data_IF_211927788995
#
_entry.id   IF_211927788995
#
_cell.length_a   1.000
_cell.length_b   1.000
_cell.length_c   1.000
_cell.angle_alpha   90.00
_cell.angle_beta   90.00
_cell.angle_gamma   90.00
#
_symmetry.space_group_name_H-M   'P 1'
#
loop_
_entity.id
_entity.type
_entity.pdbx_description
1 polymer ?
#
# COMPACT_ATOMS: atom_id res chain seq x y z
N UNK A 1 -23.23 19.17 7.10
CA UNK A 1 -23.38 17.57 7.22
C UNK A 1 -22.46 16.67 7.64
N UNK A 2 -22.48 15.65 9.04
CA UNK A 2 -21.33 15.08 8.99
C UNK A 2 -20.39 14.76 7.98
N UNK A 3 -21.23 13.84 6.67
CA UNK A 3 -20.42 13.24 5.76
C UNK A 3 -19.31 14.96 4.63
N UNK A 4 -19.86 16.08 4.54
CA UNK A 4 -19.14 17.15 4.06
C UNK A 4 -17.69 17.30 5.21
N UNK A 5 -18.04 17.11 6.34
CA UNK A 5 -16.55 17.44 7.16
C UNK A 5 -16.04 16.46 7.26
N UNK A 6 -16.40 14.79 6.93
CA UNK A 6 -15.29 14.05 6.56
C UNK A 6 -14.10 14.20 5.57
N UNK A 7 -14.89 14.79 4.35
CA UNK A 7 -14.38 14.68 3.41
C UNK A 7 -13.42 15.97 2.96
N UNK A 8 -13.67 17.26 4.02
CA UNK A 8 -13.29 18.38 3.86
C UNK A 8 -11.71 18.14 4.20
N UNK A 9 -11.22 17.03 5.45
CA UNK A 9 -10.60 17.07 6.27
C UNK A 9 -9.43 15.98 5.36
N UNK A 10 -9.92 15.31 4.34
CA UNK A 10 -8.93 14.59 3.77
C UNK A 10 -7.93 15.32 3.34
N UNK A 11 -6.61 14.82 3.56
CA UNK A 11 -5.13 15.28 2.99
C UNK A 11 -5.06 16.08 1.22
N UNK A 12 -5.74 15.80 0.89
CA UNK A 12 -6.37 15.73 -0.51
C UNK A 12 -6.53 17.94 -0.80
N UNK A 13 -6.82 18.01 -0.03
CA UNK A 13 -7.22 19.68 0.13
C UNK A 13 -6.83 20.42 0.73
N UNK A 14 -5.82 20.97 -0.22
CA UNK A 14 -4.71 22.07 0.75
C UNK A 14 -4.86 22.93 1.42
N UNK A 15 -6.00 22.75 2.33
CA UNK A 15 -6.31 23.12 3.84
C UNK A 15 -5.86 22.05 4.61
N UNK A 16 -5.31 21.15 4.30
CA UNK A 16 -4.88 20.17 5.42
C UNK A 16 -3.25 20.01 4.98
N UNK A 17 -2.78 20.26 4.23
CA UNK A 17 -1.24 20.19 4.14
C UNK A 17 -0.37 19.87 5.02
N UNK A 18 -0.33 20.59 6.57
CA UNK A 18 -0.06 20.07 7.55
C UNK A 18 -0.28 18.85 8.26
N UNK A 19 -1.48 18.35 8.13
CA UNK A 19 -1.62 16.90 8.49
C UNK A 19 -1.29 16.00 7.49
N UNK A 20 -1.18 15.92 6.28
CA UNK A 20 -0.26 15.16 5.35
C UNK A 20 1.09 14.93 5.60
N UNK A 21 1.96 16.23 5.62
CA UNK A 21 3.15 16.22 5.80
C UNK A 21 3.22 15.37 7.44
N UNK A 22 2.58 15.53 8.76
CA UNK A 22 2.71 14.44 9.75
C UNK A 22 2.68 13.23 8.93
N UNK A 23 1.70 12.94 8.45
CA UNK A 23 1.25 11.38 8.05
C UNK A 23 2.18 10.81 7.49
N UNK A 24 3.05 11.75 6.30
CA UNK A 24 4.27 11.32 5.73
C UNK A 24 5.80 11.24 6.53
N UNK A 25 5.93 12.15 7.51
CA UNK A 25 6.92 12.09 8.44
C UNK A 25 6.82 10.79 9.42
N UNK A 26 6.20 10.61 9.91
CA UNK A 26 6.38 9.49 10.88
C UNK A 26 6.69 7.90 10.16
N UNK A 27 6.13 7.32 9.39
CA UNK A 27 6.20 6.26 8.56
C UNK A 27 7.51 6.57 7.87
N UNK A 28 8.38 7.69 7.52
CA UNK A 28 9.62 7.96 6.56
C UNK A 28 10.53 7.94 7.87
N UNK A 29 10.41 8.65 8.90
CA UNK A 29 11.08 8.76 9.75
C UNK A 29 11.68 7.37 10.45
N UNK A 30 10.85 6.84 10.51
CA UNK A 30 10.81 5.43 11.53
C UNK A 30 10.89 4.03 10.46
N UNK A 31 11.17 4.16 9.18
CA UNK A 31 11.49 3.47 7.86
C UNK A 31 13.23 3.79 8.45
N UNK A 32 13.44 5.06 8.78
CA UNK A 32 15.28 5.40 8.84
C UNK A 32 15.38 4.96 10.25
N UNK A 33 14.18 4.51 11.16
CA UNK A 33 15.32 4.42 12.29
C UNK A 33 15.15 2.77 12.46
N UNK A 34 14.28 2.16 11.78
CA UNK A 34 14.42 0.88 11.23
C UNK A 34 15.63 0.14 11.10
N UNK A 35 15.89 0.62 9.44
CA UNK A 35 16.98 0.50 8.81
C UNK A 35 18.63 0.62 9.64
N UNK A 36 18.45 1.79 10.48
CA UNK A 36 19.95 1.83 11.31
C UNK A 36 19.97 1.38 12.05
N UNK A 37 19.17 1.03 13.45
CA UNK A 37 18.81 0.59 14.32
C UNK A 37 18.57 -1.17 14.67
N UNK A 38 17.63 -1.77 13.73
CA UNK A 38 17.75 -3.22 13.85
C UNK A 38 18.39 -3.74 12.62
N UNK A 39 18.57 -4.81 13.25
CA UNK A 39 19.42 -5.52 12.29
C UNK A 39 18.18 -6.89 11.71
N UNK A 40 18.37 -7.11 10.57
CA UNK A 40 17.34 -8.26 9.80
C UNK A 40 18.03 -9.60 10.34
N UNK A 41 16.56 -10.30 11.16
CA UNK A 41 17.01 -11.56 11.61
C UNK A 41 16.54 -12.56 9.87
N UNK A 42 17.20 -13.74 10.39
CA UNK A 42 16.82 -14.85 9.31
C UNK A 42 15.67 -15.66 9.45
N UNK A 43 14.03 -15.16 9.22
CA UNK A 43 12.73 -15.37 9.38
C UNK A 43 12.65 -16.36 8.17
N UNK A 44 12.73 -17.86 8.33
CA UNK A 44 11.89 -18.46 7.48
C UNK A 44 10.60 -18.28 7.27
N UNK A 45 9.95 -17.92 6.22
CA UNK A 45 8.19 -17.94 5.68
C UNK A 45 7.45 -16.46 6.24
N UNK A 46 8.29 -15.50 6.22
CA UNK A 46 8.44 -14.05 7.08
C UNK A 46 6.79 -13.99 6.43
N UNK A 47 7.37 -13.85 5.12
CA UNK A 47 6.03 -13.35 3.73
C UNK A 47 4.59 -13.84 4.40
N UNK A 48 4.79 -15.12 4.45
CA UNK A 48 3.01 -15.91 4.87
C UNK A 48 3.04 -15.22 6.45
N UNK A 49 3.67 -15.09 6.85
CA UNK A 49 3.69 -14.58 8.43
C UNK A 49 3.04 -12.96 8.27
N UNK A 50 3.93 -12.01 7.42
CA UNK A 50 3.48 -10.88 7.14
C UNK A 50 2.11 -10.96 6.71
N UNK A 51 1.83 -11.55 5.82
CA UNK A 51 0.57 -11.42 4.73
C UNK A 51 -0.58 -12.05 5.95
N UNK A 52 -0.82 -13.17 6.41
CA UNK A 52 -1.47 -13.54 7.39
C UNK A 52 -1.88 -12.09 8.66
N UNK A 53 -0.63 -11.57 9.09
CA UNK A 53 -1.05 -10.28 10.04
C UNK A 53 -1.77 -9.34 9.41
N UNK A 54 -1.20 -9.11 8.23
CA UNK A 54 -1.94 -7.88 7.23
C UNK A 54 -3.74 -8.18 6.97
N UNK A 55 -4.03 -9.32 7.02
CA UNK A 55 -5.38 -9.92 6.69
C UNK A 55 -5.97 -9.27 8.09
N UNK A 56 -5.22 -9.89 8.58
CA UNK A 56 -6.07 -10.49 10.11
C UNK A 56 -6.33 -8.34 11.06
N UNK A 57 -5.29 -7.74 10.31
CA UNK A 57 -5.39 -6.44 11.06
C UNK A 57 -6.45 -5.78 10.09
N UNK A 58 -6.36 -6.06 8.50
CA UNK A 58 -7.26 -5.83 7.97
C UNK A 58 -8.86 -6.35 7.80
N UNK A 59 -8.96 -7.31 8.79
CA UNK A 59 -9.92 -7.36 8.74
C UNK A 59 -11.05 -7.18 10.08
N UNK A 60 -10.36 -6.43 11.03
CA UNK A 60 -10.86 -5.89 12.26
C UNK A 60 -12.17 -4.54 11.44
N UNK A 61 -13.69 -5.57 11.74
CA UNK A 61 -14.84 -4.19 11.64
C UNK A 61 -14.47 -3.26 12.33
N UNK A 62 -15.17 -1.77 11.59
CA UNK A 62 -15.03 -0.75 12.11
C UNK A 62 -15.96 -0.59 12.98
N UNK A 63 -16.11 -0.36 14.40
CA UNK A 63 -16.97 -0.28 15.07
C UNK A 63 -17.76 0.69 15.34
N UNK A 64 -19.18 0.67 15.02
CA UNK A 64 -20.58 2.00 14.76
C UNK A 64 -20.94 1.81 16.60
N UNK A 65 -20.87 2.87 17.31
CA UNK A 65 -21.32 2.83 18.74
C UNK A 65 -21.12 4.00 19.17
N UNK A 66 -21.78 4.15 20.61
CA UNK A 66 -21.67 5.26 21.53
C UNK A 66 -19.77 6.11 21.22
N UNK A 67 -19.12 5.23 21.28
CA UNK A 67 -17.75 5.85 21.96
C UNK A 67 -16.77 5.26 20.46
N UNK A 68 -17.19 5.58 19.23
CA UNK A 68 -16.71 4.76 18.07
C UNK A 68 -15.33 5.52 17.85
N UNK A 69 -15.25 6.60 18.00
CA UNK A 69 -13.89 8.05 17.65
C UNK A 69 -12.61 7.55 18.56
N UNK A 70 -13.14 7.23 19.51
CA UNK A 70 -11.88 6.67 20.48
C UNK A 70 -10.94 5.72 19.92
N UNK A 71 -12.29 4.24 20.36
CA UNK A 71 -11.72 2.67 19.47
C UNK A 71 -10.70 2.74 18.63
N UNK A 72 -12.05 3.04 17.68
CA UNK A 72 -11.04 2.86 16.01
C UNK A 72 -9.92 3.64 15.83
N UNK A 73 -10.24 4.97 16.73
CA UNK A 73 -8.67 5.94 16.54
C UNK A 73 -7.44 5.44 17.15
N UNK A 74 -7.58 4.70 18.57
CA UNK A 74 -6.84 4.25 19.40
C UNK A 74 -6.21 2.33 18.33
N UNK A 75 -6.88 1.93 18.16
CA UNK A 75 -6.74 0.77 17.11
C UNK A 75 -6.19 1.01 15.82
N UNK A 76 -6.15 2.66 14.87
CA UNK A 76 -5.26 3.11 14.29
C UNK A 76 -4.36 3.51 14.32
N UNK A 77 -3.92 4.08 15.31
CA UNK A 77 -3.03 4.63 15.99
C UNK A 77 -1.62 3.30 16.62
N UNK A 78 -2.17 2.80 17.08
CA UNK A 78 -1.31 1.25 17.34
C UNK A 78 -1.23 0.37 16.00
N UNK A 79 -1.82 0.12 14.75
CA UNK A 79 -1.63 -0.43 13.77
C UNK A 79 -0.57 0.43 13.04
N UNK A 80 -0.47 2.29 13.24
CA UNK A 80 0.26 2.92 12.58
C UNK A 80 1.71 2.93 13.40
N UNK A 81 1.38 2.74 14.50
CA UNK A 81 2.72 3.03 15.73
C UNK A 81 3.38 1.71 15.80
N UNK A 82 3.03 0.70 15.95
CA UNK A 82 3.43 -0.85 16.29
C UNK A 82 3.27 -1.34 15.32
N UNK A 83 1.74 -2.14 14.58
CA UNK A 83 1.58 -2.93 13.73
C UNK A 83 2.95 -2.90 12.61
N UNK A 84 2.29 -1.71 12.20
CA UNK A 84 3.39 -1.60 10.73
C UNK A 84 4.47 -1.47 10.32
N UNK A 85 5.34 -1.08 11.47
CA UNK A 85 6.50 -0.97 12.03
C UNK A 85 7.23 -2.67 11.94
N UNK A 86 6.68 -3.19 12.94
CA UNK A 86 6.82 -4.74 13.07
C UNK A 86 6.64 -5.29 11.98
N UNK A 87 5.52 -5.27 11.23
CA UNK A 87 4.88 -5.74 9.86
C UNK A 87 6.47 -5.60 8.60
N UNK A 88 6.65 -4.65 8.97
CA UNK A 88 8.11 -3.69 7.86
C UNK A 88 9.13 -4.56 8.30
N UNK A 89 10.06 -4.56 9.78
CA UNK A 89 10.67 -5.51 10.10
C UNK A 89 11.06 -7.10 9.63
N UNK A 90 10.09 -7.51 10.20
CA UNK A 90 9.51 -8.83 10.17
C UNK A 90 9.72 -9.14 8.34
N UNK A 91 9.30 -8.37 7.41
CA UNK A 91 9.34 -9.05 5.50
C UNK A 91 10.49 -8.33 5.55
N UNK A 92 11.10 -7.54 5.97
CA UNK A 92 13.06 -6.99 5.89
C UNK A 92 14.23 -8.03 6.39
N UNK A 93 13.42 -9.10 7.18
CA UNK A 93 14.09 -9.76 8.00
C UNK A 93 13.77 -11.44 7.17
N UNK A 94 12.67 -11.30 6.36
CA UNK A 94 12.30 -12.85 5.71
C UNK A 94 13.44 -13.16 4.41
N UNK A 95 13.93 -14.36 4.98
CA UNK A 95 14.53 -15.07 4.33
C UNK A 95 14.13 -16.22 3.00
N UNK A 96 13.66 -16.16 1.99
CA UNK A 96 13.16 -17.39 1.05
C UNK A 96 14.27 -18.33 0.66
N UNK A 97 13.83 -19.50 0.77
CA UNK A 97 14.73 -20.67 1.05
C UNK A 97 15.00 -21.45 -0.06
N UNK A 98 13.40 -21.33 -0.75
CA UNK A 98 12.30 -21.32 -2.00
C UNK A 98 12.81 -20.79 -3.06
N UNK A 99 13.02 -21.46 -4.20
CA UNK A 99 13.10 -20.69 -5.10
C UNK A 99 11.97 -20.29 -5.88
N UNK A 100 10.69 -20.87 -5.90
CA UNK A 100 9.54 -20.43 -6.60
C UNK A 100 8.89 -19.29 -5.19
N UNK A 101 9.15 -19.12 -4.44
CA UNK A 101 8.83 -18.38 -3.04
C UNK A 101 9.55 -17.17 -3.32
N UNK A 102 10.60 -16.92 -3.98
CA UNK A 102 11.75 -15.98 -4.26
C UNK A 102 11.22 -15.11 -5.45
N UNK A 103 11.11 -16.02 -6.41
CA UNK A 103 10.26 -15.68 -7.83
C UNK A 103 9.36 -14.82 -7.30
N UNK A 104 8.14 -15.62 -6.71
CA UNK A 104 6.79 -14.94 -6.16
C UNK A 104 7.35 -13.15 -5.72
N UNK A 105 7.91 -13.30 -4.28
CA UNK A 105 7.92 -12.36 -3.95
C UNK A 105 8.66 -11.29 -4.69
N UNK A 106 9.71 -11.64 -5.47
CA UNK A 106 10.57 -10.62 -6.67
C UNK A 106 9.52 -9.99 -7.06
N UNK A 107 8.15 -10.94 -8.00
CA UNK A 107 7.19 -10.25 -8.70
C UNK A 107 6.83 -9.50 -8.30
N UNK A 108 6.05 -9.87 -6.94
CA UNK A 108 4.94 -8.77 -5.99
C UNK A 108 5.95 -7.45 -5.64
N UNK A 109 6.90 -7.69 -5.83
CA UNK A 109 7.56 -6.32 -5.29
C UNK A 109 7.81 -5.58 -6.23
N UNK A 110 8.38 -6.33 -7.49
CA UNK A 110 8.71 -5.46 -8.56
C UNK A 110 6.97 -4.62 -9.66
N UNK A 111 5.90 -4.88 -9.36
CA UNK A 111 4.82 -4.99 -9.75
C UNK A 111 4.06 -4.18 -9.14
N UNK A 112 4.60 -3.98 -7.42
CA UNK A 112 3.90 -3.30 -6.57
C UNK A 112 4.00 -1.42 -6.40
N UNK A 113 4.92 -1.24 -7.32
CA UNK A 113 5.18 0.20 -7.38
C UNK A 113 4.12 0.95 -8.70
N UNK A 114 4.20 0.14 -9.85
CA UNK A 114 3.19 0.54 -10.76
C UNK A 114 2.04 0.37 -10.60
N UNK A 115 1.79 -0.53 -9.96
CA UNK A 115 0.29 -0.80 -9.08
C UNK A 115 -0.16 0.81 -8.17
N UNK A 116 0.59 0.93 -7.64
CA UNK A 116 0.42 2.16 -6.92
C UNK A 116 0.30 3.11 -7.26
N UNK A 117 1.27 3.07 -8.51
CA UNK A 117 0.81 4.60 -9.38
C UNK A 117 0.12 4.56 -10.41
N UNK A 118 -0.60 3.80 -11.36
CA UNK A 118 -1.17 3.30 -11.92
C UNK A 118 -3.05 3.72 -11.36
N UNK A 119 -3.11 2.47 -9.75
CA UNK A 119 -4.63 2.64 -9.42
C UNK A 119 -5.47 3.69 -9.25
N UNK A 120 -4.90 4.95 -9.18
CA UNK A 120 -5.11 6.03 -8.21
C UNK A 120 -6.48 6.98 -9.53
N UNK A 121 -5.70 7.03 -10.71
CA UNK A 121 -6.44 7.47 -11.54
C UNK A 121 -7.82 6.79 -12.47
N UNK A 122 -7.49 4.98 -11.88
CA UNK A 122 -8.83 4.60 -12.47
C UNK A 122 -9.84 4.53 -10.96
N UNK A 123 -9.14 4.62 -9.29
CA UNK A 123 -10.08 4.84 -8.68
C UNK A 123 -10.92 5.50 -8.43
N UNK A 124 -10.50 6.74 -9.06
CA UNK A 124 -11.17 8.05 -8.71
C UNK A 124 -12.53 7.95 -10.43
N UNK A 125 -11.81 7.68 -11.55
CA UNK A 125 -12.83 7.01 -12.85
C UNK A 125 -14.13 5.97 -12.12
N UNK A 126 -13.52 5.14 -11.17
CA UNK A 126 -14.86 4.45 -10.62
C UNK A 126 -15.61 4.58 -9.96
N UNK A 127 -15.47 5.81 -8.60
CA UNK A 127 -15.84 6.54 -7.91
C UNK A 127 -16.77 7.51 -8.70
N UNK A 128 -16.46 8.09 -10.29
CA UNK A 128 -16.84 8.78 -10.80
C UNK A 128 -18.25 7.92 -11.17
N UNK A 129 -17.87 7.39 -11.88
CA UNK A 129 -19.02 6.40 -11.97
C UNK A 129 -19.61 5.46 -11.34
N UNK A 130 -19.78 5.49 -10.22
CA UNK A 130 -20.43 5.08 -9.08
C UNK A 130 -21.64 6.00 -8.71
N UNK A 131 -21.65 7.22 -8.82
CA UNK A 131 -21.86 8.05 -8.65
C UNK A 131 -22.34 9.09 -9.61
N UNK A 132 -22.57 8.91 -10.72
CA UNK A 132 -23.07 8.93 -11.54
C UNK A 132 -24.51 8.24 -11.80
N UNK A 133 -24.17 6.66 -11.50
CA UNK A 133 -25.19 5.59 -11.83
C UNK A 133 -25.77 5.35 -10.35
N UNK A 134 -25.74 5.91 -9.43
CA UNK A 134 -26.61 6.02 -8.08
C UNK A 134 -25.89 4.62 -7.26
N UNK A 135 -24.92 3.78 -7.67
CA UNK A 135 -24.97 2.39 -7.61
C UNK A 135 -24.14 2.32 -6.15
N UNK A 136 -24.26 2.54 -5.35
CA UNK A 136 -23.58 1.98 -3.47
C UNK A 136 -23.73 1.35 -3.12
N UNK A 137 -23.89 -0.04 -3.93
CA UNK A 137 -24.28 -1.59 -2.80
C UNK A 137 -23.31 -2.58 -4.00
N UNK A 138 -22.49 -3.45 -2.82
CA UNK A 138 -21.50 -3.69 -3.41
C UNK A 138 -22.06 -4.95 -4.53
N UNK A 139 -23.23 -5.75 -4.41
CA UNK A 139 -23.61 -6.95 -5.09
C UNK A 139 -24.03 -6.26 -6.44
N UNK A 140 -24.21 -5.11 -6.52
CA UNK A 140 -24.28 -4.53 -8.14
C UNK A 140 -23.16 -4.07 -8.49
N UNK A 141 -22.04 -3.67 -8.03
CA UNK A 141 -20.50 -3.11 -8.80
C UNK A 141 -19.94 -3.93 -8.46
N UNK A 142 -19.38 -4.90 -7.99
CA UNK A 142 -18.50 -6.27 -7.83
C UNK A 142 -17.82 -6.69 -8.74
N UNK A 143 -18.74 -6.83 -9.47
CA UNK A 143 -18.38 -7.40 -10.75
C UNK A 143 -17.40 -6.06 -11.69
N UNK A 144 -17.90 -4.91 -11.93
CA UNK A 144 -16.94 -3.44 -12.31
C UNK A 144 -15.66 -3.68 -11.32
N UNK A 145 -16.15 -3.77 -10.62
CA UNK A 145 -14.68 -3.57 -9.54
C UNK A 145 -13.27 -4.38 -9.99
N UNK A 146 -13.99 -5.84 -10.17
CA UNK A 146 -13.36 -6.62 -10.22
C UNK A 146 -12.93 -6.46 -11.31
N UNK A 147 -13.66 -6.29 -12.82
CA UNK A 147 -12.28 -5.78 -14.20
C UNK A 147 -12.10 -4.44 -13.87
N UNK A 148 -12.20 -3.51 -12.91
CA UNK A 148 -11.14 -2.08 -13.04
C UNK A 148 -9.94 -3.10 -12.02
N UNK A 149 -9.81 -3.80 -11.27
CA UNK A 149 -9.14 -4.11 -10.74
C UNK A 149 -7.91 -5.14 -11.48
N UNK A 150 -8.67 -6.20 -12.35
CA UNK A 150 -7.70 -6.94 -13.09
C UNK A 150 -7.45 -5.87 -14.25
N UNK A 151 -7.56 -4.86 -14.80
CA UNK A 151 -7.15 -4.11 -16.14
C UNK A 151 -6.36 -3.14 -15.42
N UNK A 152 -6.35 -2.47 -13.63
CA UNK A 152 -5.37 -2.15 -13.79
C UNK A 152 -3.97 -3.04 -13.09
N UNK A 153 -4.06 -4.36 -12.95
CA UNK A 153 -2.93 -5.59 -12.76
C UNK A 153 -2.26 -5.77 -13.93
N UNK A 154 -3.15 -5.71 -15.09
CA UNK A 154 -2.76 -5.76 -16.32
C UNK A 154 -2.08 -4.55 -17.07
N UNK A 155 -2.23 -3.46 -16.46
CA UNK A 155 -1.46 -2.34 -17.16
C UNK A 155 0.01 -1.76 -16.53
N UNK A 156 -0.54 -2.26 -15.08
CA UNK A 156 1.14 -2.44 -14.24
C UNK A 156 1.98 -3.11 -14.78
N UNK A 157 1.77 -4.61 -14.96
CA UNK A 157 2.56 -5.24 -15.96
C UNK A 157 3.18 -5.16 -16.63
N UNK A 158 2.31 -4.64 -18.15
CA UNK A 158 2.59 -4.24 -18.84
C UNK A 158 3.63 -2.67 -18.69
N UNK A 159 3.62 -1.58 -17.98
CA UNK A 159 4.30 -1.21 -17.31
C UNK A 159 5.78 -1.16 -17.02
N UNK A 160 5.30 -2.40 -16.37
CA UNK A 160 6.55 -2.92 -15.56
C UNK A 160 7.48 -3.16 -16.47
N UNK A 161 7.00 -4.42 -18.02
CA UNK A 161 7.95 -4.55 -18.75
C UNK A 161 8.32 -4.09 -19.96
N UNK A 162 7.43 -3.19 -20.49
CA UNK A 162 8.11 -1.99 -21.48
C UNK A 162 8.57 -0.82 -21.09
N UNK A 163 8.43 -0.17 -20.11
CA UNK A 163 8.99 1.11 -19.52
C UNK A 163 9.75 0.76 -18.44
N UNK A 164 9.10 0.23 -16.95
CA UNK A 164 10.05 0.29 -16.26
C UNK A 164 11.54 -0.36 -16.40
N UNK A 165 11.39 -1.59 -16.67
CA UNK A 165 12.56 -2.56 -16.85
C UNK A 165 13.33 -1.90 -17.97
N UNK A 166 13.17 -1.76 -19.03
CA UNK A 166 13.96 -1.06 -19.71
C UNK A 166 14.72 -0.03 -19.48
N UNK A 167 14.18 1.30 -18.46
CA UNK A 167 14.53 2.58 -18.74
C UNK A 167 15.56 2.08 -17.20
N UNK A 168 15.36 1.36 -16.45
CA UNK A 168 16.04 1.12 -14.85
C UNK A 168 17.30 0.33 -15.53
N UNK A 169 17.82 -0.44 -16.40
CA UNK A 169 18.79 -1.14 -17.53
C UNK A 169 19.15 0.25 -18.32
N UNK A 170 18.90 1.08 -19.02
CA UNK A 170 19.28 1.86 -19.52
C UNK A 170 20.21 2.98 -18.32
N UNK A 171 19.61 3.36 -17.38
CA UNK A 171 20.18 4.33 -16.47
C UNK A 171 21.29 4.06 -15.68
N UNK A 172 21.12 2.03 -15.36
CA UNK A 172 22.13 1.43 -14.34
C UNK A 172 23.31 1.40 -15.56
N UNK A 173 23.15 0.94 -16.38
CA UNK A 173 24.20 1.30 -17.61
C UNK A 173 24.87 2.85 -17.80
N UNK A 174 24.27 3.46 -17.63
CA UNK A 174 24.82 4.87 -17.91
C UNK A 174 25.59 6.15 -16.87
N UNK A 175 24.97 5.24 -15.96
CA UNK A 175 25.36 5.81 -14.43
C UNK A 175 25.97 4.95 -13.57
N UNK A 176 25.66 3.80 -13.33
CA UNK A 176 26.17 2.77 -12.47
C UNK A 176 27.69 2.19 -13.14
N UNK A 177 27.65 2.13 -14.13
CA UNK A 177 28.78 1.56 -15.12
C UNK A 177 29.71 2.58 -15.34
N UNK A 178 30.23 3.94 -14.82
CA UNK A 178 30.65 5.01 -14.76
C UNK A 178 32.09 4.49 -13.33
N UNK A 179 31.80 3.61 -12.45
CA UNK A 179 32.38 3.26 -11.03
C UNK A 179 33.30 2.24 -10.83
N UNK A 180 33.88 1.73 -12.18
CA UNK A 180 35.35 0.68 -12.14
C UNK A 180 36.38 1.24 -13.18
#
# INVERSE_FOLDING_TARGET
>A
SAASDVYKRQTLDGINFGGGLLRMLFPFSMGMLLSRNFKPIKVKGAFWICAIALVTLFSVPYLEGATPVCTNGIYEAFCVIIAFPVLVWLGASGTTTDKKSTQICKFLGDISYPVYVIHYPFMYLFYAWLIKNQLFTLEQTWQVALCVYAWNILLAYLCLKFYDEPVRKYLARRFLSKKQ
#
